data_IF_716829464943
#
_entry.id   IF_716829464943
#
_cell.length_a   1.000
_cell.length_b   1.000
_cell.length_c   1.000
_cell.angle_alpha   90.00
_cell.angle_beta   90.00
_cell.angle_gamma   90.00
#
_symmetry.space_group_name_H-M   'P 1'
#
loop_
_entity.id
_entity.type
_entity.pdbx_description
1 polymer ?
#
# COMPACT_ATOMS: atom_id res chain seq x y z
N UNK A 1 -7.57 68.99 -9.09
CA UNK A 1 -8.08 67.75 -9.40
C UNK A 1 -7.11 66.78 -8.84
N UNK A 2 -6.53 65.81 -8.61
CA UNK A 2 -5.51 64.98 -8.19
C UNK A 2 -6.42 63.56 -8.64
N UNK A 3 -5.03 62.97 -9.65
CA UNK A 3 -5.72 62.00 -9.83
C UNK A 3 -5.72 60.67 -9.07
N UNK A 4 -6.61 59.81 -9.11
CA UNK A 4 -6.79 58.52 -8.48
C UNK A 4 -6.35 57.50 -9.08
N UNK A 5 -5.39 57.09 -8.60
CA UNK A 5 -4.63 56.21 -9.28
C UNK A 5 -5.15 54.81 -8.73
N UNK A 6 -5.96 54.08 -9.89
CA UNK A 6 -6.36 52.78 -9.73
C UNK A 6 -5.49 51.71 -9.54
N UNK A 7 -5.24 51.00 -8.21
CA UNK A 7 -4.44 49.93 -8.60
C UNK A 7 -4.80 49.04 -8.61
N UNK A 8 -4.61 48.67 -10.06
CA UNK A 8 -5.17 47.15 -10.66
C UNK A 8 -4.15 46.00 -9.54
N UNK A 9 -5.07 45.19 -9.30
CA UNK A 9 -4.55 44.37 -8.17
C UNK A 9 -4.91 42.84 -9.87
N UNK A 10 -3.32 42.62 -10.22
CA UNK A 10 -3.29 41.37 -10.94
C UNK A 10 -3.64 39.89 -10.31
N UNK A 11 -5.33 39.73 -10.83
CA UNK A 11 -5.35 38.34 -10.18
C UNK A 11 -4.57 37.79 -10.47
N UNK A 12 -3.69 37.30 -9.75
CA UNK A 12 -2.73 35.56 -9.84
C UNK A 12 -3.41 34.49 -10.25
N UNK A 13 -3.60 34.16 -11.49
CA UNK A 13 -4.15 33.12 -11.99
C UNK A 13 -4.03 31.52 -11.41
N UNK A 14 -2.81 31.86 -10.99
CA UNK A 14 -2.11 30.71 -10.60
C UNK A 14 -2.40 30.03 -9.04
N UNK A 15 -2.16 28.91 -8.15
CA UNK A 15 -2.46 28.57 -6.85
C UNK A 15 -0.74 28.61 -6.78
N UNK A 16 -0.98 29.40 -5.17
CA UNK A 16 0.53 29.41 -4.43
C UNK A 16 1.06 28.30 -3.75
N UNK A 17 1.94 28.25 -4.28
CA UNK A 17 2.68 27.06 -3.60
C UNK A 17 2.04 26.30 -2.22
N UNK A 18 2.03 27.14 -1.43
CA UNK A 18 0.94 26.90 -0.22
C UNK A 18 -0.18 26.34 -0.25
N UNK A 19 -0.98 26.46 -1.39
CA UNK A 19 -2.22 26.16 -1.31
C UNK A 19 -2.41 25.22 -2.19
N UNK A 20 -1.38 24.73 -3.01
CA UNK A 20 -1.16 23.48 -3.79
C UNK A 20 -0.55 22.46 -2.54
N UNK A 21 0.30 22.68 -1.61
CA UNK A 21 0.84 21.66 -0.48
C UNK A 21 -0.54 21.46 0.58
N UNK A 22 -1.07 22.23 0.69
CA UNK A 22 -2.28 22.21 1.53
C UNK A 22 -3.60 20.82 0.73
N UNK A 23 -3.74 20.98 -0.78
CA UNK A 23 -4.80 20.67 -1.01
C UNK A 23 -4.48 19.40 -1.44
N UNK A 24 -3.35 19.11 -1.83
CA UNK A 24 -1.85 17.55 -1.26
C UNK A 24 -2.52 16.83 -0.56
N UNK A 25 -2.50 17.47 0.48
CA UNK A 25 -2.45 16.64 1.96
C UNK A 25 -3.58 16.12 2.37
N UNK A 26 -4.58 17.17 1.97
CA UNK A 26 -6.44 17.11 2.24
C UNK A 26 -6.52 16.00 1.19
N UNK A 27 -6.45 16.04 -0.19
CA UNK A 27 -6.28 14.89 -1.01
C UNK A 27 -5.53 13.83 -0.63
N UNK A 28 -4.81 13.63 -0.53
CA UNK A 28 -3.53 12.56 0.16
C UNK A 28 -4.38 11.94 1.61
N UNK A 29 -4.36 12.81 2.38
CA UNK A 29 -5.72 12.02 3.65
C UNK A 29 -6.73 11.10 3.36
N UNK A 30 -7.58 11.58 1.57
CA UNK A 30 -8.31 11.12 1.58
C UNK A 30 -8.33 9.73 0.91
N UNK A 31 -7.12 9.66 0.40
CA UNK A 31 -7.03 8.49 -0.65
C UNK A 31 -5.72 7.27 0.20
N UNK A 32 -5.25 7.66 1.20
CA UNK A 32 -4.39 7.01 1.70
C UNK A 32 -5.75 5.59 2.68
N UNK A 33 -6.81 5.41 2.63
CA UNK A 33 -7.53 4.58 2.94
C UNK A 33 -7.72 3.58 1.70
N UNK A 34 -8.31 3.91 0.55
CA UNK A 34 -8.51 3.37 -0.69
C UNK A 34 -7.00 2.36 -1.48
N UNK A 35 -5.72 3.21 -1.18
CA UNK A 35 -4.26 2.76 -1.28
C UNK A 35 -3.78 2.04 -0.18
N UNK A 36 -4.45 2.17 1.05
CA UNK A 36 -4.16 0.88 1.73
C UNK A 36 -4.85 -0.10 1.77
N UNK A 37 -6.57 -0.27 1.50
CA UNK A 37 -7.54 -1.67 1.07
C UNK A 37 -6.47 -2.18 -0.32
N UNK A 38 -6.58 -1.36 -1.41
CA UNK A 38 -6.09 -1.85 -2.76
C UNK A 38 -4.82 -2.56 -2.39
N UNK A 39 -3.63 -1.99 -1.52
CA UNK A 39 -2.61 -2.67 -1.16
C UNK A 39 -2.63 -3.60 -0.39
N UNK A 40 -3.51 -3.93 0.60
CA UNK A 40 -3.61 -5.04 1.41
C UNK A 40 -4.20 -6.11 0.18
N UNK A 41 -5.55 -5.54 0.04
CA UNK A 41 -5.94 -6.75 -1.40
C UNK A 41 -4.68 -7.32 -2.47
N UNK A 42 -4.31 -6.26 -2.90
CA UNK A 42 -3.26 -6.67 -3.61
C UNK A 42 -2.03 -7.82 -3.55
N UNK A 43 -1.63 -7.16 -2.20
CA UNK A 43 -0.54 -8.35 -1.20
C UNK A 43 -1.03 -9.84 -1.27
N UNK A 44 -1.99 -10.06 -0.83
CA UNK A 44 -2.82 -11.25 -0.33
C UNK A 44 -2.62 -11.50 -2.10
N UNK A 45 -3.30 -11.06 -3.20
CA UNK A 45 -3.21 -11.52 -4.40
C UNK A 45 -2.30 -12.05 -4.30
N UNK A 46 -1.12 -11.67 -4.53
CA UNK A 46 0.26 -12.54 -4.63
C UNK A 46 0.70 -13.20 -4.33
N UNK A 47 -0.11 -14.11 -3.40
CA UNK A 47 -0.13 -15.69 -2.45
C UNK A 47 -1.03 -16.36 -3.36
N UNK A 48 -1.82 -16.00 -4.24
CA UNK A 48 -2.53 -16.77 -4.95
C UNK A 48 -2.32 -18.09 -5.29
N UNK A 49 -1.54 -18.80 -6.31
CA UNK A 49 -0.82 -19.79 -6.29
C UNK A 49 -0.61 -20.77 -5.30
N UNK A 50 -0.23 -20.22 -4.21
CA UNK A 50 0.12 -20.83 -2.62
C UNK A 50 -1.33 -21.07 -2.08
N UNK A 51 -2.04 -19.78 -2.06
CA UNK A 51 -3.70 -20.44 -1.46
C UNK A 51 -4.73 -21.04 -2.12
N UNK A 52 -4.93 -21.23 -3.52
CA UNK A 52 -5.47 -21.74 -4.06
C UNK A 52 -4.93 -23.76 -4.22
N UNK A 53 -3.67 -23.85 -4.34
CA UNK A 53 -2.90 -24.80 -4.03
C UNK A 53 -2.78 -25.60 -2.25
N UNK A 54 -2.93 -24.76 -1.36
CA UNK A 54 -3.98 -25.05 -0.28
C UNK A 54 -4.87 -25.52 -0.41
N UNK A 55 -6.42 -24.96 -0.68
CA UNK A 55 -7.23 -25.58 -0.92
C UNK A 55 -7.37 -26.54 -1.90
N UNK A 56 -6.89 -26.64 -3.07
CA UNK A 56 -6.98 -27.62 -4.21
C UNK A 56 -6.31 -29.52 -3.60
N UNK A 57 -5.59 -28.91 -2.67
CA UNK A 57 -4.45 -30.16 -1.69
C UNK A 57 -5.02 -31.53 -1.66
N UNK A 58 -6.64 -31.29 -1.31
CA UNK A 58 -7.28 -33.08 -0.82
C UNK A 58 -7.54 -33.35 -2.90
N UNK A 59 -7.92 -32.93 -3.69
CA UNK A 59 -7.57 -33.13 -5.22
C UNK A 59 -6.43 -33.53 -6.29
N UNK A 60 -5.50 -33.18 -5.24
CA UNK A 60 -4.01 -32.83 -6.10
C UNK A 60 -3.55 -34.71 -5.75
N UNK A 61 -3.67 -35.41 -4.57
CA UNK A 61 -2.69 -36.10 -3.83
C UNK A 61 -3.60 -37.54 -4.05
N UNK A 62 -4.42 -37.94 -5.61
CA UNK A 62 -4.95 -39.03 -5.44
C UNK A 62 -4.36 -40.12 -5.91
N UNK A 63 -5.24 -41.30 -5.29
CA UNK A 63 -4.23 -42.61 -5.62
C UNK A 63 -4.75 -43.38 -6.74
N UNK A 64 -3.96 -43.08 -7.99
CA UNK A 64 -3.75 -43.31 -9.09
C UNK A 64 -3.06 -44.76 -10.00
N UNK A 65 -3.86 -45.91 -9.92
CA UNK A 65 -2.95 -47.04 -10.67
C UNK A 65 -3.30 -47.14 -11.57
N UNK A 66 -3.46 -46.51 -12.50
CA UNK A 66 -3.58 -46.85 -13.92
C UNK A 66 -3.89 -45.96 -14.74
N UNK A 67 -4.29 -45.94 -15.85
CA UNK A 67 -4.47 -45.10 -17.46
C UNK A 67 -5.58 -44.35 -16.84
N UNK A 68 -5.45 -43.22 -17.24
CA UNK A 68 -6.66 -41.87 -16.93
C UNK A 68 -7.22 -42.18 -18.30
N UNK A 69 -8.33 -41.95 -18.14
CA UNK A 69 -9.27 -41.98 -18.77
C UNK A 69 -9.53 -40.67 -20.06
N UNK A 70 -10.20 -40.24 -20.90
CA UNK A 70 -9.88 -39.90 -22.26
C UNK A 70 -10.27 -38.31 -21.54
N UNK A 71 -9.82 -37.19 -22.34
CA UNK A 71 -9.92 -35.77 -22.03
C UNK A 71 -11.84 -35.68 -22.04
N UNK A 72 -12.52 -35.90 -23.34
CA UNK A 72 -13.67 -36.01 -23.91
C UNK A 72 -14.52 -36.91 -22.55
N UNK A 73 -14.17 -38.16 -22.13
CA UNK A 73 -14.86 -38.72 -21.19
C UNK A 73 -15.20 -37.93 -19.63
N UNK A 74 -13.62 -36.85 -19.29
CA UNK A 74 -14.21 -36.46 -18.10
C UNK A 74 -14.73 -35.22 -18.23
N UNK A 75 -14.30 -34.23 -19.49
CA UNK A 75 -15.65 -33.47 -19.92
C UNK A 75 -17.04 -33.57 -19.82
N UNK A 76 -17.22 -34.90 -20.53
CA UNK A 76 -18.95 -35.64 -20.65
C UNK A 76 -19.08 -35.96 -18.71
N UNK A 77 -18.42 -36.23 -18.20
CA UNK A 77 -18.34 -36.44 -16.72
C UNK A 77 -18.76 -35.02 -15.94
N UNK A 78 -18.62 -33.96 -16.68
CA UNK A 78 -18.45 -32.79 -15.93
C UNK A 78 -19.52 -31.84 -16.19
N UNK A 79 -20.09 -32.26 -17.79
CA UNK A 79 -21.76 -32.10 -17.99
C UNK A 79 -22.42 -32.55 -17.28
N UNK A 80 -22.65 -33.71 -17.09
CA UNK A 80 -23.97 -34.25 -16.41
C UNK A 80 -24.03 -34.02 -15.27
N UNK A 81 -22.52 -33.55 -14.41
CA UNK A 81 -23.11 -33.44 -13.13
C UNK A 81 -23.15 -31.92 -12.93
N UNK A 82 -23.80 -30.89 -13.68
CA UNK A 82 -23.92 -29.50 -14.13
C UNK A 82 -25.01 -29.49 -15.05
N UNK A 83 -26.34 -30.05 -15.02
CA UNK A 83 -27.38 -29.90 -15.68
C UNK A 83 -27.60 -28.54 -16.68
N UNK A 84 -27.26 -28.64 -17.77
CA UNK A 84 -27.84 -27.21 -18.71
C UNK A 84 -26.44 -26.64 -18.43
N UNK A 85 -25.47 -27.12 -18.13
CA UNK A 85 -23.83 -26.34 -18.88
C UNK A 85 -23.69 -26.08 -19.82
N UNK A 86 -22.28 -25.61 -20.28
CA UNK A 86 -21.35 -25.73 -21.41
C UNK A 86 -20.18 -25.91 -21.29
N UNK A 87 -19.21 -26.80 -21.67
CA UNK A 87 -17.74 -26.39 -21.47
C UNK A 87 -17.63 -25.16 -21.76
N UNK A 88 -16.42 -24.62 -20.88
CA UNK A 88 -15.87 -23.06 -20.83
C UNK A 88 -14.64 -23.91 -20.99
N UNK A 89 -13.83 -24.01 -20.25
CA UNK A 89 -12.33 -24.41 -19.98
C UNK A 89 -12.24 -25.68 -19.72
N UNK A 90 -11.13 -26.55 -19.93
CA UNK A 90 -10.54 -27.66 -19.38
C UNK A 90 -8.98 -27.77 -19.02
N UNK A 91 -8.85 -27.53 -17.79
CA UNK A 91 -7.48 -27.26 -16.84
C UNK A 91 -6.77 -28.80 -16.89
N UNK A 92 -5.41 -28.64 -17.67
CA UNK A 92 -4.36 -29.61 -17.46
C UNK A 92 -4.29 -29.90 -16.61
N UNK A 93 -3.87 -31.09 -15.60
CA UNK A 93 -3.48 -32.10 -14.11
C UNK A 93 -2.28 -31.61 -14.41
N UNK A 94 -1.83 -30.39 -13.37
CA UNK A 94 -0.30 -30.28 -13.13
C UNK A 94 0.37 -31.42 -12.88
N UNK A 95 0.02 -32.39 -12.19
CA UNK A 95 0.33 -33.69 -11.60
C UNK A 95 0.03 -35.07 -12.34
N UNK A 96 0.25 -35.84 -11.90
CA UNK A 96 -0.31 -37.39 -12.55
C UNK A 96 -1.14 -37.68 -11.24
N UNK A 97 -1.02 -37.47 -10.16
CA UNK A 97 -1.65 -37.53 -9.24
C UNK A 97 -3.06 -36.64 -8.71
N UNK A 98 -3.14 -35.53 -9.64
CA UNK A 98 -4.44 -34.60 -9.88
C UNK A 98 -5.36 -34.53 -10.35
N UNK A 99 -6.66 -34.31 -9.74
CA UNK A 99 -8.02 -34.49 -10.42
C UNK A 99 -7.86 -33.51 -11.47
N UNK A 100 -8.89 -34.13 -13.04
CA UNK A 100 -8.81 -33.34 -13.64
C UNK A 100 -9.74 -32.54 -13.49
N UNK A 101 -10.18 -30.75 -13.62
CA UNK A 101 -10.38 -29.59 -13.60
C UNK A 101 -11.01 -29.08 -14.52
N UNK A 102 -12.96 -29.47 -14.57
CA UNK A 102 -13.29 -28.58 -15.85
C UNK A 102 -14.23 -27.30 -15.67
N UNK A 103 -14.18 -26.73 -15.90
CA UNK A 103 -14.70 -25.24 -15.78
C UNK A 103 -15.78 -25.31 -16.87
N UNK A 104 -17.48 -25.43 -16.03
CA UNK A 104 -18.68 -25.59 -17.14
C UNK A 104 -19.52 -24.04 -16.84
N UNK A 105 -20.16 -23.85 -17.58
CA UNK A 105 -20.62 -22.20 -17.70
C UNK A 105 -22.01 -22.96 -17.67
N UNK A 106 -23.09 -22.02 -16.67
CA UNK A 106 -24.41 -22.36 -16.76
C UNK A 106 -25.39 -20.86 -16.56
N UNK A 107 -25.91 -20.54 -17.81
CA UNK A 107 -25.81 -19.25 -17.55
C UNK A 107 -24.80 -18.21 -17.28
N UNK A 108 -25.07 -16.78 -16.47
CA UNK A 108 -23.90 -16.04 -15.72
C UNK A 108 -23.34 -16.88 -14.80
N UNK A 109 -23.68 -18.01 -14.60
CA UNK A 109 -22.63 -18.68 -13.48
C UNK A 109 -21.48 -19.61 -13.88
N UNK A 110 -20.20 -19.59 -13.51
CA UNK A 110 -19.13 -20.97 -13.76
C UNK A 110 -18.90 -21.51 -12.43
N UNK A 111 -19.04 -22.62 -13.04
CA UNK A 111 -18.46 -23.95 -12.29
C UNK A 111 -17.52 -24.67 -12.37
N UNK A 112 -16.48 -25.15 -11.80
CA UNK A 112 -15.63 -26.05 -11.76
C UNK A 112 -15.74 -27.08 -11.01
N UNK A 113 -15.64 -27.91 -11.76
CA UNK A 113 -15.81 -29.54 -11.22
C UNK A 113 -14.55 -30.30 -11.52
N UNK A 114 -14.65 -31.04 -9.64
CA UNK A 114 -13.23 -31.54 -9.85
C UNK A 114 -13.34 -33.51 -9.94
N UNK A 115 -12.87 -33.42 -11.40
CA UNK A 115 -13.53 -35.25 -11.66
C UNK A 115 -12.02 -35.81 -11.68
N UNK A 116 -12.68 -37.47 -10.88
CA UNK A 116 -11.99 -38.40 -10.77
C UNK A 116 -11.04 -38.70 -12.43
N UNK A 117 -9.69 -38.82 -12.49
CA UNK A 117 -9.38 -38.88 -13.56
C UNK A 117 -9.59 -40.37 -14.55
N UNK A 118 -8.88 -41.33 -13.58
CA UNK A 118 -9.61 -43.01 -14.01
C UNK A 118 -11.25 -43.23 -13.51
N UNK A 119 -11.92 -43.26 -12.70
CA UNK A 119 -13.24 -43.83 -12.18
C UNK A 119 -14.35 -42.63 -12.69
N UNK A 120 -13.78 -41.68 -13.44
CA UNK A 120 -14.91 -40.74 -13.78
C UNK A 120 -15.83 -39.82 -12.64
N UNK A 121 -15.35 -40.10 -11.43
CA UNK A 121 -16.14 -39.83 -10.50
C UNK A 121 -16.13 -38.49 -10.00
N UNK A 122 -17.40 -37.95 -9.76
CA UNK A 122 -17.22 -36.14 -9.42
C UNK A 122 -16.94 -36.45 -8.09
N UNK A 123 -15.56 -35.46 -7.79
CA UNK A 123 -15.18 -35.76 -6.29
C UNK A 123 -15.82 -34.00 -5.58
N UNK A 124 -15.78 -33.17 -6.40
CA UNK A 124 -16.47 -31.44 -6.14
C UNK A 124 -17.11 -31.00 -7.06
N UNK A 125 -17.55 -29.99 -7.07
CA UNK A 125 -18.26 -29.03 -7.53
C UNK A 125 -18.54 -27.80 -7.12
N UNK A 126 -17.71 -26.67 -7.61
CA UNK A 126 -17.83 -25.32 -6.72
C UNK A 126 -17.70 -24.38 -7.64
N UNK A 127 -18.67 -22.94 -7.35
CA UNK A 127 -19.09 -22.29 -7.75
C UNK A 127 -17.81 -21.36 -7.80
N UNK A 128 -17.11 -20.79 -9.11
CA UNK A 128 -15.84 -20.34 -9.52
C UNK A 128 -15.75 -18.68 -9.10
N UNK A 129 -16.94 -17.86 -8.84
CA UNK A 129 -17.15 -16.81 -8.18
C UNK A 129 -17.09 -17.05 -6.25
N UNK A 130 -17.18 -17.96 -6.16
CA UNK A 130 -17.43 -18.36 -4.46
C UNK A 130 -15.67 -18.51 -4.09
N UNK A 131 -14.93 -18.68 -5.19
CA UNK A 131 -13.41 -19.11 -4.53
C UNK A 131 -12.96 -17.56 -3.87
N UNK A 132 -12.18 -17.89 -2.60
CA UNK A 132 -11.87 -16.95 -2.05
C UNK A 132 -10.71 -15.80 -2.81
N UNK A 133 -9.57 -16.62 -3.64
CA UNK A 133 -8.87 -15.13 -4.39
C UNK A 133 -9.80 -15.24 -5.72
N UNK A 134 -10.99 -15.27 -5.87
CA UNK A 134 -12.06 -14.43 -7.08
C UNK A 134 -12.70 -13.61 -6.13
N UNK A 135 -13.25 -13.73 -4.64
CA UNK A 135 -13.65 -12.77 -3.99
C UNK A 135 -13.07 -11.41 -3.62
N UNK A 136 -11.59 -12.06 -3.33
CA UNK A 136 -10.15 -10.81 -3.16
C UNK A 136 -10.13 -10.18 -4.41
N UNK A 137 -10.17 -10.97 -5.61
CA UNK A 137 -9.88 -10.15 -6.89
C UNK A 137 -11.82 -8.91 -6.82
N UNK A 138 -12.50 -9.65 -6.69
CA UNK A 138 -13.49 -8.55 -6.47
C UNK A 138 -13.19 -7.46 -5.65
N UNK A 139 -12.93 -7.87 -4.38
CA UNK A 139 -12.93 -6.78 -3.21
C UNK A 139 -11.57 -5.88 -3.98
N UNK A 140 -10.53 -6.40 -4.64
CA UNK A 140 -9.67 -5.50 -4.94
C UNK A 140 -9.84 -4.08 -6.68
N UNK A 141 -10.69 -4.96 -7.68
CA UNK A 141 -11.35 -3.85 -8.29
C UNK A 141 -12.40 -3.43 -8.21
N UNK A 142 -13.28 -3.77 -7.19
CA UNK A 142 -15.12 -3.69 -7.66
C UNK A 142 -15.48 -3.22 -6.23
N UNK A 143 -14.53 -3.80 -4.95
CA UNK A 143 -15.11 -3.35 -3.90
C UNK A 143 -16.29 -4.11 -3.61
N UNK A 144 -16.66 -5.09 -4.06
CA UNK A 144 -18.01 -6.07 -4.10
C UNK A 144 -19.02 -5.55 -4.27
N UNK A 145 -18.89 -4.30 -5.01
CA UNK A 145 -20.13 -3.02 -5.60
C UNK A 145 -20.37 -3.44 -6.95
N UNK A 146 -19.21 -4.71 -7.73
CA UNK A 146 -19.63 -4.83 -9.08
C UNK A 146 -19.64 -3.35 -9.75
N UNK A 147 -20.47 -2.94 -11.16
CA UNK A 147 -20.03 -1.93 -12.04
C UNK A 147 -19.93 -0.56 -11.02
N UNK A 148 -20.46 -0.27 -10.16
CA UNK A 148 -19.93 1.01 -9.49
C UNK A 148 -18.43 1.09 -8.64
N UNK A 149 -18.23 0.08 -8.17
CA UNK A 149 -16.83 -0.08 -7.07
C UNK A 149 -15.94 -0.51 -8.11
N UNK A 150 -16.11 -0.71 -9.21
CA UNK A 150 -15.67 -0.54 -10.22
C UNK A 150 -14.94 1.28 -10.52
N UNK A 151 -16.20 1.51 -10.88
CA UNK A 151 -15.45 2.76 -11.21
C UNK A 151 -14.97 4.01 -10.09
N UNK A 152 -15.66 3.67 -9.04
CA UNK A 152 -14.48 4.12 -7.69
C UNK A 152 -13.33 3.93 -7.39
N UNK A 153 -13.26 2.61 -8.13
CA UNK A 153 -11.46 2.17 -7.83
C UNK A 153 -10.44 2.75 -9.08
N UNK A 154 -11.47 2.82 -9.98
CA UNK A 154 -10.60 3.75 -10.93
C UNK A 154 -10.59 4.75 -10.91
N UNK A 155 -11.61 5.67 -10.53
CA UNK A 155 -10.80 6.75 -10.28
C UNK A 155 -9.81 7.55 -9.20
N UNK A 156 -10.12 6.43 -7.85
CA UNK A 156 -9.15 6.20 -6.90
C UNK A 156 -7.84 5.85 -7.62
N UNK A 157 -8.02 5.29 -8.35
CA UNK A 157 -6.32 4.93 -9.19
C UNK A 157 -5.60 5.85 -10.09
N UNK A 158 -6.97 7.10 -10.72
CA UNK A 158 -6.66 7.51 -11.59
C UNK A 158 -6.15 8.72 -10.73
N UNK A 159 -6.77 9.30 -9.27
CA UNK A 159 -6.22 10.09 -8.49
C UNK A 159 -4.92 10.03 -7.58
N UNK A 160 -4.56 8.47 -7.58
CA UNK A 160 -3.42 8.34 -6.80
C UNK A 160 -2.31 8.94 -7.96
N UNK A 161 -2.17 8.99 -8.86
CA UNK A 161 -1.22 9.24 -10.27
C UNK A 161 -1.11 10.73 -10.18
N UNK A 162 -2.23 11.33 -9.61
CA UNK A 162 -2.28 12.78 -9.84
C UNK A 162 -1.81 13.14 -8.28
N UNK A 163 -1.84 12.27 -7.19
CA UNK A 163 -1.36 12.89 -6.22
C UNK A 163 0.52 12.53 -5.83
N UNK A 164 0.79 11.44 -6.73
CA UNK A 164 2.19 10.87 -7.26
C UNK A 164 2.79 12.28 -7.74
N UNK A 165 1.97 13.11 -9.08
CA UNK A 165 2.65 13.97 -9.63
C UNK A 165 2.44 15.12 -9.09
N UNK A 166 1.88 15.27 -8.20
CA UNK A 166 1.75 16.33 -7.35
C UNK A 166 2.48 16.50 -5.73
N UNK A 167 3.06 15.31 -5.72
CA UNK A 167 4.24 15.09 -4.72
C UNK A 167 5.15 15.15 -5.10
N UNK A 168 5.88 14.69 -6.86
CA UNK A 168 6.60 14.77 -7.22
C UNK A 168 6.91 16.15 -7.36
N UNK A 169 6.25 17.39 -7.88
CA UNK A 169 6.48 18.40 -8.02
C UNK A 169 6.89 19.46 -6.67
N UNK A 170 5.62 19.24 -5.59
CA UNK A 170 6.19 19.56 -4.52
C UNK A 170 7.69 18.96 -3.94
N UNK A 171 7.78 17.65 -4.14
CA UNK A 171 9.17 17.42 -3.43
C UNK A 171 10.53 17.95 -4.47
N UNK A 172 10.03 18.47 -6.07
CA UNK A 172 11.25 18.75 -6.66
C UNK A 172 11.82 19.71 -6.14
N UNK A 173 13.33 19.72 -5.97
CA UNK A 173 14.37 20.85 -5.32
C UNK A 173 14.42 22.26 -6.17
N UNK A 174 13.74 22.87 -5.62
CA UNK A 174 13.73 23.88 -6.80
C UNK A 174 14.98 25.35 -6.70
N UNK A 175 15.93 24.78 -5.67
CA UNK A 175 17.02 25.53 -5.46
C UNK A 175 18.09 23.96 -6.46
N UNK A 176 18.80 24.30 -7.12
CA UNK A 176 19.08 22.70 -7.71
C UNK A 176 21.06 22.61 -6.88
N UNK A 177 21.19 23.52 -6.10
CA UNK A 177 22.68 23.31 -4.87
C UNK A 177 22.86 22.16 -4.37
N UNK A 178 21.47 21.56 -4.13
CA UNK A 178 21.10 20.37 -3.28
C UNK A 178 20.86 19.12 -3.86
N UNK A 179 21.35 19.31 -5.06
CA UNK A 179 20.80 17.55 -5.64
C UNK A 179 22.13 16.38 -5.68
N UNK A 180 23.13 16.97 -5.10
CA UNK A 180 24.16 16.38 -4.25
C UNK A 180 24.11 16.05 -2.63
N UNK A 181 23.20 16.38 -2.36
CA UNK A 181 23.06 15.93 -0.83
C UNK A 181 21.67 14.89 -0.46
N UNK A 182 21.04 14.30 -1.86
CA UNK A 182 19.87 13.31 -2.21
C UNK A 182 20.06 12.05 -2.60
N UNK A 183 20.97 11.89 -3.54
CA UNK A 183 21.66 10.73 -4.36
C UNK A 183 22.84 10.48 -3.79
N UNK A 184 23.81 11.70 -3.13
CA UNK A 184 24.90 11.08 -2.25
C UNK A 184 24.52 11.38 -1.29
N UNK A 185 24.37 10.39 0.03
CA UNK A 185 24.71 10.31 1.41
C UNK A 185 26.09 11.26 1.76
N UNK A 186 25.97 12.45 2.60
CA UNK A 186 26.90 13.23 2.60
C UNK A 186 27.63 12.86 3.87
N UNK A 187 28.32 11.21 3.51
CA UNK A 187 30.10 10.95 4.05
C UNK A 187 31.09 11.56 4.64
N UNK A 188 31.06 13.53 4.46
CA UNK A 188 32.15 13.86 4.85
C UNK A 188 31.65 15.35 5.55
N UNK A 189 30.15 15.35 6.48
CA UNK A 189 30.13 15.87 7.91
C UNK A 189 30.27 14.87 8.94
N UNK A 190 31.62 15.51 9.59
CA UNK A 190 31.60 14.81 11.02
C UNK A 190 30.78 15.19 12.04
N UNK A 191 30.15 13.90 12.90
CA UNK A 191 29.44 14.47 13.90
C UNK A 191 27.93 14.36 13.68
N UNK A 192 27.72 14.64 15.05
CA UNK A 192 25.88 15.08 15.83
C UNK A 192 24.93 14.93 14.70
N UNK A 193 25.10 15.44 13.14
CA UNK A 193 23.60 15.20 12.52
C UNK A 193 23.95 14.24 11.73
N UNK A 194 24.84 13.04 11.17
CA UNK A 194 24.76 11.71 10.83
C UNK A 194 24.10 11.18 11.90
N UNK A 195 24.38 11.25 12.92
CA UNK A 195 23.47 10.06 14.00
C UNK A 195 22.04 10.56 14.53
N UNK A 196 21.52 12.05 13.79
CA UNK A 196 20.24 12.57 13.97
C UNK A 196 19.72 11.57 12.96
N UNK A 197 20.41 11.96 11.39
CA UNK A 197 19.55 11.25 10.46
C UNK A 197 19.43 9.90 10.02
N UNK A 198 20.30 9.06 11.18
CA UNK A 198 20.14 7.49 11.19
C UNK A 198 19.01 7.24 12.27
N UNK A 199 18.95 7.38 13.37
CA UNK A 199 17.95 7.21 14.50
C UNK A 199 16.66 7.84 14.62
N UNK A 200 15.56 8.06 14.13
CA UNK A 200 14.16 8.22 14.79
C UNK A 200 13.76 7.14 15.91
N UNK A 201 14.43 7.27 16.86
CA UNK A 201 13.61 7.03 18.40
C UNK A 201 13.25 7.89 18.83
N UNK A 202 11.90 7.80 19.43
CA UNK A 202 11.37 8.60 20.32
C UNK A 202 11.33 8.51 21.92
N UNK A 203 12.74 9.53 22.35
CA UNK A 203 12.68 9.32 23.39
C UNK A 203 12.51 10.63 24.46
N UNK A 204 11.23 11.09 24.63
CA UNK A 204 10.95 11.68 25.63
C UNK A 204 11.89 11.99 26.77
N UNK A 205 12.89 13.00 27.15
CA UNK A 205 13.46 13.21 28.37
C UNK A 205 14.00 14.36 28.45
N UNK A 206 13.29 14.97 29.33
CA UNK A 206 13.99 16.69 30.05
C UNK A 206 15.47 16.58 30.15
N UNK A 207 15.73 18.16 29.86
CA UNK A 207 15.78 19.78 30.79
C UNK A 207 16.53 20.20 30.49
N UNK A 208 16.50 21.38 30.86
CA UNK A 208 17.28 22.87 31.33
C UNK A 208 18.66 23.25 30.22
N UNK A 209 18.32 23.49 29.33
CA UNK A 209 19.55 25.04 29.02
C UNK A 209 19.97 25.35 30.23
N UNK A 210 21.54 25.19 30.59
CA UNK A 210 22.04 25.82 31.54
C UNK A 210 22.92 26.42 30.74
N UNK A 211 22.48 27.82 30.44
CA UNK A 211 24.11 29.01 29.83
C UNK A 211 24.60 29.23 30.84
N UNK A 212 26.11 28.94 30.61
CA UNK A 212 27.23 29.29 31.03
C UNK A 212 27.55 30.81 31.18
N UNK A 213 26.52 31.72 31.01
CA UNK A 213 27.08 33.13 30.76
C UNK A 213 26.44 33.92 31.90
N UNK A 214 25.69 33.05 33.44
CA UNK A 214 25.61 33.54 34.52
C UNK A 214 26.33 33.46 35.60
N UNK A 215 27.82 32.86 35.66
CA UNK A 215 28.48 31.98 36.97
C UNK A 215 30.08 33.69 36.98
N UNK A 216 29.89 34.87 35.66
CA UNK A 216 30.96 35.60 36.06
C UNK A 216 30.71 37.03 36.40
N UNK A 217 28.93 37.18 36.15
CA UNK A 217 28.44 38.27 36.74
C UNK A 217 28.23 38.20 38.15
N UNK A 218 28.03 36.99 39.05
CA UNK A 218 28.40 36.89 40.26
C UNK A 218 29.47 37.02 41.36
N UNK A 219 30.58 36.96 40.38
CA UNK A 219 31.89 36.83 41.45
C UNK A 219 32.30 38.26 41.41
N UNK A 220 32.11 38.88 40.71
CA UNK A 220 32.51 40.35 40.59
C UNK A 220 32.26 41.38 42.27
N UNK A 221 31.16 40.80 42.71
CA UNK A 221 30.09 41.71 43.43
C UNK A 221 29.60 41.41 44.86
N UNK A 222 30.94 40.85 45.14
CA UNK A 222 31.22 40.17 47.02
C UNK A 222 32.54 40.42 47.50
N UNK A 223 33.22 40.35 46.67
CA UNK A 223 34.74 41.23 47.26
C UNK A 223 34.56 42.96 47.68
N UNK A 224 33.54 42.89 48.61
CA UNK A 224 33.36 44.55 48.91
C UNK A 224 32.38 44.64 50.10
N UNK A 225 32.47 44.08 51.17
CA UNK A 225 32.28 44.16 52.46
C UNK A 225 33.00 42.93 53.42
N UNK A 226 33.06 44.01 54.54
CA UNK A 226 33.41 44.21 55.82
C UNK A 226 34.13 42.96 56.27
N UNK A 227 35.77 43.63 56.93
CA UNK A 227 35.98 43.17 57.98
C UNK A 227 36.27 44.37 58.87
N UNK A 228 36.14 44.84 59.87
CA UNK A 228 35.68 44.97 61.26
C UNK A 228 37.53 45.44 61.97
N UNK A 229 36.95 46.86 62.05
CA UNK A 229 37.20 47.44 63.64
C UNK A 229 37.82 47.69 64.68
N UNK A 230 38.05 48.73 65.08
CA UNK A 230 38.58 49.41 66.30
C UNK A 230 40.24 48.96 66.99
N UNK A 231 41.15 49.38 67.50
CA UNK A 231 41.40 50.17 68.65
C UNK A 231 42.65 51.50 68.35
N UNK A 232 43.26 51.92 69.30
CA UNK A 232 42.82 52.56 70.27
C UNK A 232 43.50 54.22 70.73
N UNK A 233 42.84 54.95 70.88
CA UNK A 233 43.46 55.88 72.22
C UNK A 233 44.72 56.49 71.31
#
# INVERSE_FOLDING_TARGET
MSSVAGTEQRSQIWPSYRTVWRWHFYAGLFCIPFVIWLSITGSIYLFRPQIEAWFDRPYDHLAIDGPRASADAQVRAALAAVSGSNLHFYELPQNAQSASRVIVGRGSEEFRVYVHPQSLKILNVVNEDNRPMTVVFHLHGELLMGDRGSMVVELAASWAIVMILTGLYLWWPRNAGRFGGILYPRINQSGRVFWRDLHPYPVCGSRRSFSSSSLRAFLGRVAGASISTKFAS
#
